data_IF_178224629486
#
_entry.id   IF_178224629486
#
_cell.length_a   1.000
_cell.length_b   1.000
_cell.length_c   1.000
_cell.angle_alpha   90.00
_cell.angle_beta   90.00
_cell.angle_gamma   90.00
#
_symmetry.space_group_name_H-M   'P 1'
#
loop_
_entity.id
_entity.type
_entity.pdbx_description
1 polymer ?
#
# COMPACT_ATOMS: atom_id res chain seq x y z
N UNK A 1 11.89 14.34 6.25
CA UNK A 1 11.16 13.05 5.30
C UNK A 1 9.90 12.68 6.06
N UNK A 2 8.64 12.11 5.95
CA UNK A 2 7.35 11.74 6.63
C UNK A 2 8.13 10.30 7.72
N UNK A 3 7.50 10.23 8.52
CA UNK A 3 8.09 9.10 9.66
C UNK A 3 6.86 8.12 9.15
N UNK A 4 5.76 8.48 8.70
CA UNK A 4 4.68 7.87 7.52
C UNK A 4 4.66 6.77 6.85
N UNK A 5 3.91 5.89 6.48
CA UNK A 5 3.79 5.25 5.47
C UNK A 5 3.52 6.12 4.20
N UNK A 6 3.71 6.03 2.93
CA UNK A 6 3.75 7.17 1.85
C UNK A 6 3.81 6.62 0.40
N UNK A 7 2.98 6.40 -0.57
CA UNK A 7 3.19 6.33 -2.07
C UNK A 7 2.14 6.83 -2.31
N UNK A 8 2.43 6.78 -3.58
CA UNK A 8 1.84 7.24 -4.78
C UNK A 8 1.07 6.12 -5.48
N UNK A 9 0.34 6.32 -5.83
CA UNK A 9 -0.87 5.45 -6.73
C UNK A 9 -1.45 5.60 -8.07
N UNK A 10 -0.86 5.03 -9.02
CA UNK A 10 -1.19 5.33 -10.24
C UNK A 10 -2.67 5.01 -10.38
N UNK A 11 -3.10 5.54 -11.37
CA UNK A 11 -4.59 4.91 -12.06
C UNK A 11 -4.95 3.72 -12.28
N UNK A 12 -3.69 2.67 -12.88
CA UNK A 12 -3.31 1.54 -13.13
C UNK A 12 -3.11 0.44 -12.37
N UNK A 13 -3.07 0.94 -10.97
CA UNK A 13 -2.86 0.38 -10.01
C UNK A 13 -1.42 -0.19 -9.69
N UNK A 14 -0.36 0.69 -10.63
CA UNK A 14 0.99 0.98 -10.22
C UNK A 14 1.42 1.60 -9.30
N UNK A 15 2.58 1.43 -8.53
CA UNK A 15 3.36 2.34 -7.19
C UNK A 15 4.25 2.79 -8.18
N UNK A 16 4.47 3.91 -8.27
CA UNK A 16 5.48 4.78 -9.38
C UNK A 16 6.51 5.20 -8.41
N UNK A 17 6.13 5.30 -6.97
CA UNK A 17 7.19 5.71 -5.90
C UNK A 17 6.44 5.35 -4.47
N UNK A 18 7.47 5.20 -3.64
CA UNK A 18 7.00 5.25 -1.86
C UNK A 18 7.85 5.69 -1.22
N UNK A 19 8.03 6.00 -0.15
CA UNK A 19 9.25 6.19 0.86
C UNK A 19 9.94 5.24 1.60
N UNK A 20 10.85 5.13 2.24
CA UNK A 20 11.77 4.44 3.04
C UNK A 20 10.47 3.64 4.06
N UNK A 21 9.68 4.08 4.55
CA UNK A 21 8.85 3.88 5.40
C UNK A 21 8.23 2.45 5.48
N UNK A 22 7.68 1.91 3.78
CA UNK A 22 6.98 1.10 3.19
C UNK A 22 7.63 0.38 3.50
N UNK A 23 8.73 -0.32 2.82
CA UNK A 23 9.57 -1.42 3.21
C UNK A 23 9.93 -1.59 4.47
N UNK A 24 10.52 -0.59 5.52
CA UNK A 24 10.21 -0.55 6.93
C UNK A 24 8.92 -0.93 8.17
N UNK A 25 7.93 -1.34 7.37
CA UNK A 25 6.65 -0.94 8.19
C UNK A 25 5.88 -2.39 7.96
N UNK A 26 6.28 -2.96 6.47
CA UNK A 26 5.46 -3.73 5.91
C UNK A 26 6.28 -5.06 5.45
N UNK A 27 7.75 -5.11 5.71
CA UNK A 27 8.65 -5.90 5.70
C UNK A 27 9.05 -6.34 3.84
N UNK A 28 8.42 -5.54 2.96
CA UNK A 28 8.70 -5.97 1.63
C UNK A 28 9.55 -5.15 1.17
N UNK A 29 10.49 -6.20 0.10
CA UNK A 29 11.60 -5.26 -0.03
C UNK A 29 11.47 -4.42 -1.39
N UNK A 30 12.41 -3.15 -1.59
CA UNK A 30 11.28 -2.51 -3.10
C UNK A 30 11.32 -3.34 -4.17
N UNK A 31 12.25 -4.23 -4.60
CA UNK A 31 11.95 -5.12 -5.68
C UNK A 31 10.62 -5.43 -5.53
N UNK A 32 10.27 -6.06 -4.60
CA UNK A 32 8.75 -7.10 -4.51
C UNK A 32 7.93 -5.69 -4.38
N UNK A 33 7.60 -4.24 -4.04
CA UNK A 33 7.02 -3.24 -3.93
C UNK A 33 6.75 -3.11 -4.67
N UNK A 34 7.32 -2.99 -6.06
CA UNK A 34 7.29 -2.69 -7.76
C UNK A 34 6.68 -3.48 -8.18
N UNK A 35 6.29 -4.88 -7.87
CA UNK A 35 5.40 -5.59 -8.90
C UNK A 35 3.95 -5.80 -8.02
N UNK A 36 3.83 -5.29 -6.68
CA UNK A 36 2.66 -4.92 -6.04
C UNK A 36 1.55 -3.73 -6.42
N UNK A 37 0.11 -4.19 -6.36
CA UNK A 37 -0.62 -3.30 -5.78
C UNK A 37 -0.75 -2.66 -4.80
N UNK A 38 -1.36 -1.65 -4.71
CA UNK A 38 -1.31 -0.45 -3.20
C UNK A 38 -2.53 -1.62 -2.45
N UNK A 39 -3.46 -2.37 -3.15
CA UNK A 39 -4.23 -2.66 -2.27
C UNK A 39 -3.79 -4.12 -1.37
N UNK A 40 -2.55 -4.59 -1.97
CA UNK A 40 -1.30 -6.05 -1.36
C UNK A 40 -1.06 -5.54 -0.09
N UNK A 41 -0.79 -4.23 0.88
CA UNK A 41 -0.47 -3.71 1.70
C UNK A 41 -1.79 -3.84 2.94
N UNK A 42 -2.30 -4.45 2.56
CA UNK A 42 -3.79 -4.69 2.96
C UNK A 42 -4.03 -5.91 3.56
N UNK A 43 -4.39 -6.37 4.71
CA UNK A 43 -5.25 -7.85 4.69
C UNK A 43 -6.13 -8.07 3.82
N UNK A 44 -6.04 -9.35 3.39
CA UNK A 44 -7.25 -10.13 2.49
C UNK A 44 -8.87 -10.10 2.71
N UNK A 45 -9.36 -9.67 4.01
CA UNK A 45 -10.14 -9.05 4.20
C UNK A 45 -10.74 -7.62 4.13
N UNK A 46 -9.79 -6.70 3.75
CA UNK A 46 -9.97 -5.28 3.43
C UNK A 46 -9.40 -4.76 2.05
N UNK A 47 -9.25 -5.55 1.43
CA UNK A 47 -8.59 -5.55 0.10
C UNK A 47 -9.69 -5.23 -0.60
N UNK A 48 -11.05 -5.25 -1.11
CA UNK A 48 -11.81 -5.03 -1.86
C UNK A 48 -12.61 -3.89 -1.25
N UNK A 49 -12.67 -3.01 0.50
CA UNK A 49 -12.88 -2.58 0.59
C UNK A 49 -11.96 -1.32 0.26
N UNK A 50 -10.99 -1.49 0.55
CA UNK A 50 -9.74 -0.42 -0.50
C UNK A 50 -9.49 -0.31 -1.60
N UNK A 51 -10.25 -1.44 -2.46
CA UNK A 51 -10.03 -1.26 -3.78
C UNK A 51 -11.21 -0.28 -4.05
N UNK A 52 -12.19 -0.18 -3.30
CA UNK A 52 -13.66 0.78 -3.70
C UNK A 52 -13.17 2.58 -3.31
N UNK A 53 -12.74 2.54 -2.54
CA UNK A 53 -12.11 3.49 -1.95
C UNK A 53 -11.01 4.45 -2.47
N UNK A 54 -10.16 3.43 -3.38
CA UNK A 54 -9.01 4.34 -4.27
C UNK A 54 -10.39 4.28 -5.93
N UNK A 55 -11.32 3.83 -6.05
CA UNK A 55 -11.42 3.85 -7.17
C UNK A 55 -12.61 5.05 -7.69
N UNK A 56 -13.58 5.56 -5.99
CA UNK A 56 -14.07 6.45 -5.83
C UNK A 56 -12.83 7.74 -5.75
N UNK A 57 -11.65 7.79 -5.06
CA UNK A 57 -11.13 8.90 -4.88
C UNK A 57 -10.21 9.14 -6.29
N UNK A 58 -10.26 8.41 -7.00
CA UNK A 58 -9.71 8.31 -8.36
C UNK A 58 -10.80 9.13 -9.48
N UNK A 59 -11.80 8.36 -9.08
CA UNK A 59 -13.45 8.98 -10.48
C UNK A 59 -13.90 9.91 -9.77
N UNK A 60 -14.05 10.33 -7.81
CA UNK A 60 -15.00 11.52 -7.93
C UNK A 60 -14.09 12.47 -8.27
N UNK A 61 -12.27 12.57 -7.77
CA UNK A 61 -11.24 13.75 -7.56
C UNK A 61 -11.59 13.66 -6.24
N UNK A 62 -11.70 12.98 -5.30
CA UNK A 62 -11.50 13.60 -3.93
C UNK A 62 -10.57 12.68 -3.00
N UNK A 63 -10.74 13.49 -1.38
CA UNK A 63 -10.19 12.28 -0.43
C UNK A 63 -11.34 11.45 0.17
N UNK A 64 -10.68 10.48 0.31
CA UNK A 64 -11.35 9.66 0.70
C UNK A 64 -10.08 8.68 2.02
N UNK A 65 -10.76 8.25 2.89
CA UNK A 65 -10.16 7.36 3.82
C UNK A 65 -10.91 6.11 4.34
N UNK A 66 -9.99 5.42 4.35
CA UNK A 66 -10.63 4.12 5.04
C UNK A 66 -9.72 3.25 6.24
N UNK A 67 -10.11 2.34 6.92
CA UNK A 67 -9.13 1.66 7.98
C UNK A 67 -9.16 0.39 7.78
N UNK A 68 -7.96 -0.19 7.79
CA UNK A 68 -7.39 -2.08 7.32
C UNK A 68 -6.38 -1.98 8.13
N UNK A 69 -6.13 -3.42 7.98
CA UNK A 69 -5.04 -4.39 8.59
C UNK A 69 -4.14 -4.12 8.05
N UNK A 70 -2.89 -3.77 8.20
CA UNK A 70 -1.49 -3.49 7.10
C UNK A 70 -1.31 -4.95 7.18
N UNK A 71 -1.12 -5.74 5.73
CA UNK A 71 -0.23 -7.15 5.86
C UNK A 71 1.19 -6.32 5.71
N UNK A 72 1.85 -6.94 6.70
CA UNK A 72 3.31 -7.42 7.03
C UNK A 72 3.50 -8.95 6.35
N UNK A 73 4.40 -9.07 5.64
CA UNK A 73 5.06 -9.98 5.54
C UNK A 73 6.00 -10.23 6.76
N UNK A 74 5.63 -11.76 7.27
CA UNK A 74 6.80 -12.34 8.34
C UNK A 74 8.26 -11.82 7.35
N UNK A 75 9.33 -11.08 8.00
CA UNK A 75 10.50 -10.98 8.14
C UNK A 75 11.15 -12.41 8.46
N UNK A 76 12.10 -12.68 7.53
CA UNK A 76 12.17 -14.42 7.83
C UNK A 76 13.01 -13.82 9.00
N UNK A 77 13.31 -14.53 9.84
CA UNK A 77 14.33 -14.59 11.19
C UNK A 77 15.69 -14.41 10.47
N UNK A 78 16.41 -12.89 10.67
CA UNK A 78 17.72 -12.83 10.10
C UNK A 78 18.45 -14.43 11.60
N UNK A 79 19.52 -15.18 10.29
CA UNK A 79 20.01 -16.16 10.98
C UNK A 79 20.92 -16.30 11.76
#
# INVERSE_FOLDING_TARGET
MLDEVYYYLAPDGRLPQWNDRVPEVTGYTHGETEEMSATEFFGPEDRDEVASAVATAVTEKRQVTVEGAVFAVELPKAD
#
